data_IF_971664326334
#
_entry.id   IF_971664326334
#
_cell.length_a   1.000
_cell.length_b   1.000
_cell.length_c   1.000
_cell.angle_alpha   90.00
_cell.angle_beta   90.00
_cell.angle_gamma   90.00
#
_symmetry.space_group_name_H-M   'P 1'
#
loop_
_entity.id
_entity.type
_entity.pdbx_description
1 polymer ?
#
# COMPACT_ATOMS: atom_id res chain seq x y z
N UNK A 1 -7.83 -7.51 9.60
CA UNK A 1 -9.11 -6.97 10.19
C UNK A 1 -8.92 -5.70 11.20
N UNK A 2 -8.53 -6.66 12.46
CA UNK A 2 -8.10 -5.95 13.75
C UNK A 2 -7.35 -4.93 13.10
N UNK A 3 -5.79 -4.59 13.24
CA UNK A 3 -5.23 -4.12 12.57
C UNK A 3 -5.45 -2.75 11.80
N UNK A 4 -6.89 -2.95 10.92
CA UNK A 4 -7.66 -1.78 9.66
C UNK A 4 -7.93 -1.25 11.03
N UNK A 5 -8.60 -1.72 11.71
CA UNK A 5 -9.82 -0.95 12.79
C UNK A 5 -8.57 0.08 14.00
N UNK A 6 -7.90 -0.82 14.42
CA UNK A 6 -6.72 0.31 15.27
C UNK A 6 -6.51 1.86 14.45
N UNK A 7 -6.23 1.32 12.97
CA UNK A 7 -5.58 2.58 12.36
C UNK A 7 -6.64 3.22 12.24
N UNK A 8 -7.71 2.76 12.02
CA UNK A 8 -9.15 3.64 12.02
C UNK A 8 -9.03 4.90 13.44
N UNK A 9 -9.07 3.74 14.47
CA UNK A 9 -9.22 4.50 15.93
C UNK A 9 -7.98 5.50 15.86
N UNK A 10 -7.20 5.36 15.46
CA UNK A 10 -6.26 6.11 15.13
C UNK A 10 -6.07 7.50 14.62
N UNK A 11 -6.46 7.49 13.43
CA UNK A 11 -6.49 8.58 12.56
C UNK A 11 -7.83 9.45 12.08
N UNK A 12 -8.99 8.37 12.05
CA UNK A 12 -10.11 8.66 12.23
C UNK A 12 -10.56 10.21 13.21
N UNK A 13 -11.44 11.08 12.93
CA UNK A 13 -12.21 11.69 13.65
C UNK A 13 -12.87 11.16 14.89
N UNK A 14 -13.04 11.32 16.20
CA UNK A 14 -13.93 10.44 17.44
C UNK A 14 -15.37 10.21 16.99
N UNK A 15 -15.92 11.33 16.19
CA UNK A 15 -17.59 11.38 15.79
C UNK A 15 -17.37 10.17 14.59
N UNK A 16 -16.43 9.56 14.17
CA UNK A 16 -16.79 9.10 12.75
C UNK A 16 -17.14 7.38 13.62
N UNK A 17 -18.79 7.09 13.06
CA UNK A 17 -19.25 5.81 13.61
C UNK A 17 -18.38 4.64 12.80
N UNK A 18 -18.26 4.00 13.67
CA UNK A 18 -17.81 2.28 13.13
C UNK A 18 -18.48 1.35 13.01
N UNK A 19 -19.89 1.85 12.87
CA UNK A 19 -21.00 0.83 12.12
C UNK A 19 -20.65 0.19 10.46
N UNK A 20 -22.03 -0.41 10.52
CA UNK A 20 -21.96 -1.20 8.97
C UNK A 20 -22.83 -0.47 7.87
N UNK A 21 -23.07 0.69 8.31
CA UNK A 21 -23.66 1.51 7.38
C UNK A 21 -22.87 1.72 5.90
N UNK A 22 -23.48 1.92 4.64
CA UNK A 22 -22.68 2.59 3.78
C UNK A 22 -21.97 3.24 3.65
N UNK A 23 -22.52 4.68 4.88
CA UNK A 23 -21.40 5.94 4.56
C UNK A 23 -20.28 5.49 5.59
N UNK A 24 -20.20 4.77 6.49
CA UNK A 24 -19.01 4.60 6.95
C UNK A 24 -18.09 3.90 6.59
N UNK A 25 -18.76 2.32 5.74
CA UNK A 25 -17.75 1.24 4.93
C UNK A 25 -17.24 2.46 3.61
N UNK A 26 -17.97 3.51 3.47
CA UNK A 26 -17.39 4.65 1.79
C UNK A 26 -15.72 4.90 2.57
N UNK A 27 -16.30 5.66 3.36
CA UNK A 27 -15.46 6.59 4.63
C UNK A 27 -14.08 5.51 5.16
N UNK A 28 -14.26 4.83 5.35
CA UNK A 28 -12.68 3.87 6.10
C UNK A 28 -12.21 3.22 4.53
N UNK A 29 -13.19 2.93 3.58
CA UNK A 29 -12.60 2.61 1.98
C UNK A 29 -11.35 3.66 1.71
N UNK A 30 -12.28 4.87 1.22
CA UNK A 30 -11.65 6.36 1.10
C UNK A 30 -10.18 6.18 2.31
N UNK A 31 -10.09 6.38 3.07
CA UNK A 31 -9.55 6.92 4.14
C UNK A 31 -7.91 5.55 3.89
N UNK A 32 -8.30 4.13 3.93
CA UNK A 32 -7.75 3.44 3.59
C UNK A 32 -6.49 4.03 1.71
N UNK A 33 -7.82 4.03 1.08
CA UNK A 33 -7.22 4.26 -0.61
C UNK A 33 -5.70 5.75 -0.42
N UNK A 34 -6.23 6.97 0.67
CA UNK A 34 -5.70 7.58 0.65
C UNK A 34 -4.36 7.51 1.20
N UNK A 35 -4.46 6.49 2.68
CA UNK A 35 -2.98 6.33 3.07
C UNK A 35 -2.09 5.65 1.91
N UNK A 36 -2.61 4.65 1.39
CA UNK A 36 -1.84 3.69 0.38
C UNK A 36 -1.29 4.97 -0.78
N UNK A 37 -1.81 5.78 -1.41
CA UNK A 37 -1.54 6.92 -2.31
C UNK A 37 -0.37 7.98 -1.28
N UNK A 38 -0.55 8.02 -0.12
CA UNK A 38 0.14 9.11 0.10
C UNK A 38 2.17 8.27 0.68
N UNK A 39 1.53 7.06 1.02
CA UNK A 39 2.93 5.84 1.45
C UNK A 39 3.07 5.84 0.20
N UNK A 40 2.41 5.50 -1.12
CA UNK A 40 3.15 5.05 -2.67
C UNK A 40 3.70 6.38 -3.47
N UNK A 41 2.86 7.53 -3.07
CA UNK A 41 3.33 8.54 -3.31
C UNK A 41 5.38 9.12 -3.08
N UNK A 42 4.83 8.99 -1.27
CA UNK A 42 6.37 9.20 -0.90
C UNK A 42 7.91 7.99 -1.59
N UNK A 43 7.37 6.67 -1.50
CA UNK A 43 8.22 5.74 -1.99
C UNK A 43 8.50 6.16 -3.50
N UNK A 44 7.60 6.53 -4.35
CA UNK A 44 7.87 7.02 -5.44
C UNK A 44 8.85 7.74 -6.13
N UNK A 45 8.64 8.97 -4.91
CA UNK A 45 9.56 10.28 -5.20
C UNK A 45 10.32 10.25 -4.94
N UNK A 46 10.90 9.19 -3.51
CA UNK A 46 12.42 9.16 -2.89
C UNK A 46 12.86 7.91 -4.26
N UNK A 47 12.14 7.24 -4.74
CA UNK A 47 13.22 6.25 -5.84
C UNK A 47 13.63 7.25 -7.35
N UNK A 48 12.84 8.22 -7.59
CA UNK A 48 12.62 9.03 -8.40
C UNK A 48 13.90 9.83 -8.18
N UNK A 49 13.99 10.64 -6.99
CA UNK A 49 15.03 11.75 -6.76
C UNK A 49 16.74 10.73 -6.46
N UNK A 50 16.61 9.11 -6.23
CA UNK A 50 17.38 8.77 -6.14
C UNK A 50 18.13 8.44 -7.06
N UNK A 51 17.19 8.05 -8.39
CA UNK A 51 17.53 7.46 -9.82
C UNK A 51 17.74 8.32 -10.84
N UNK A 52 17.34 9.36 -10.03
CA UNK A 52 17.02 10.55 -11.52
C UNK A 52 16.20 10.34 -12.56
N UNK A 53 15.45 9.34 -12.52
CA UNK A 53 14.42 9.58 -13.52
C UNK A 53 12.69 9.88 -12.72
N UNK A 54 11.87 9.70 -14.17
CA UNK A 54 10.45 9.82 -13.47
C UNK A 54 10.13 8.55 -13.38
N UNK A 55 8.95 8.33 -12.02
CA UNK A 55 8.57 7.23 -12.24
C UNK A 55 7.21 7.57 -12.20
N UNK A 56 6.15 6.95 -12.40
CA UNK A 56 4.74 6.90 -12.59
C UNK A 56 3.92 5.32 -11.18
N UNK A 57 3.23 5.80 -10.79
CA UNK A 57 2.42 4.77 -9.86
C UNK A 57 1.40 4.52 -11.27
N UNK A 58 0.52 3.23 -10.77
CA UNK A 58 -0.77 2.85 -11.20
C UNK A 58 -1.98 3.64 -10.03
N UNK A 59 -3.01 4.12 -10.35
CA UNK A 59 -4.02 4.53 -9.97
C UNK A 59 -4.40 4.03 -8.79
N UNK A 60 -4.47 4.35 -7.64
CA UNK A 60 -4.81 2.91 -6.56
C UNK A 60 -6.08 2.41 -6.69
N UNK A 61 -6.19 1.23 -6.18
CA UNK A 61 -7.67 0.32 -6.45
C UNK A 61 -7.25 -0.22 -4.63
N UNK A 62 -8.79 -0.06 -4.01
CA UNK A 62 -8.81 -1.35 -2.90
C UNK A 62 -9.11 -2.54 -2.97
N UNK A 63 -9.13 -3.62 -2.89
CA UNK A 63 -9.65 -4.38 -2.85
C UNK A 63 -9.24 -5.65 -1.53
N UNK A 64 -10.65 -5.97 -1.01
CA UNK A 64 -10.99 -7.11 -0.08
C UNK A 64 -10.66 -8.52 -0.47
N UNK A 65 -9.76 -9.02 -0.13
CA UNK A 65 -9.80 -10.05 -0.73
C UNK A 65 -9.45 -11.59 0.79
N UNK A 66 -9.80 -12.75 0.60
CA UNK A 66 -9.43 -13.81 1.76
C UNK A 66 -7.57 -13.72 2.20
N UNK A 67 -7.05 -14.20 3.16
CA UNK A 67 -5.88 -14.30 3.61
C UNK A 67 -5.48 -15.21 2.42
N UNK A 68 -5.96 -16.18 2.20
CA UNK A 68 -5.43 -17.53 1.39
C UNK A 68 -5.35 -17.67 -0.30
N UNK A 69 -6.09 -16.49 -0.59
CA UNK A 69 -5.84 -16.00 -1.97
C UNK A 69 -4.82 -14.77 -2.39
N UNK A 70 -4.35 -14.18 -1.81
CA UNK A 70 -3.34 -12.81 -2.03
C UNK A 70 -2.04 -13.58 -2.54
N UNK A 71 -1.79 -15.04 -2.39
CA UNK A 71 -0.85 -15.37 -3.74
C UNK A 71 -0.82 -15.25 -5.27
N UNK A 72 -2.71 -15.96 -5.36
CA UNK A 72 -3.05 -15.74 -6.55
C UNK A 72 -3.50 -14.54 -6.47
N UNK A 73 -3.87 -13.58 -5.85
CA UNK A 73 -4.19 -11.92 -6.58
C UNK A 73 -2.79 -10.96 -6.80
N UNK A 74 -1.41 -11.48 -6.09
CA UNK A 74 -0.61 -11.09 -6.20
C UNK A 74 0.37 -11.62 -7.47
N UNK A 75 0.10 -12.76 -8.03
CA UNK A 75 -0.04 -13.51 -9.45
C UNK A 75 -0.49 -12.77 -10.53
N UNK A 76 -1.57 -12.65 -10.55
CA UNK A 76 -2.79 -11.93 -11.27
C UNK A 76 -2.10 -10.39 -11.34
N UNK A 77 -1.40 -10.32 -10.50
CA UNK A 77 -1.59 -8.16 -10.63
C UNK A 77 0.07 -7.97 -11.48
N UNK A 78 1.14 -8.94 -11.19
CA UNK A 78 2.28 -9.00 -11.31
C UNK A 78 2.63 -9.68 -12.62
N UNK A 79 1.28 -10.26 -13.78
CA UNK A 79 1.71 -10.99 -15.11
C UNK A 79 2.25 -9.99 -15.98
N UNK A 80 2.18 -8.78 -15.89
CA UNK A 80 3.06 -7.81 -16.70
C UNK A 80 4.61 -7.45 -16.49
N UNK A 81 5.04 -7.67 -15.27
CA UNK A 81 6.12 -7.48 -14.26
C UNK A 81 7.04 -8.71 -14.12
N UNK A 82 8.26 -8.35 -14.33
CA UNK A 82 9.71 -9.29 -14.49
C UNK A 82 10.05 -9.76 -12.81
N UNK A 83 9.92 -8.85 -12.23
CA UNK A 83 10.38 -8.56 -10.72
C UNK A 83 9.49 -8.12 -9.92
N UNK A 84 9.31 -8.58 -8.60
CA UNK A 84 8.54 -8.65 -7.48
C UNK A 84 9.72 -8.31 -6.23
N UNK A 85 9.41 -6.74 -5.69
CA UNK A 85 10.05 -6.37 -4.10
C UNK A 85 9.11 -6.57 -3.17
N UNK A 86 9.38 -7.47 -2.21
CA UNK A 86 8.41 -7.86 -1.32
C UNK A 86 9.39 -7.20 0.21
N UNK A 87 8.91 -6.03 1.15
CA UNK A 87 9.13 -5.48 2.05
C UNK A 87 8.11 -5.45 3.14
N UNK A 88 8.15 -5.83 4.38
CA UNK A 88 7.31 -5.57 5.71
C UNK A 88 7.97 -4.10 6.54
N UNK A 89 6.88 -3.00 6.89
CA UNK A 89 6.81 -2.15 7.70
C UNK A 89 6.26 -2.66 8.47
N UNK A 90 7.11 -1.84 9.80
CA UNK A 90 6.19 -1.86 11.18
C UNK A 90 6.06 -0.62 11.48
N UNK A 91 4.51 -0.33 12.11
CA UNK A 91 4.77 1.08 12.36
C UNK A 91 4.32 0.79 13.87
N UNK A 92 4.97 1.74 14.44
CA UNK A 92 5.24 1.91 15.98
C UNK A 92 4.51 2.93 16.56
N UNK A 93 3.97 3.22 17.25
CA UNK A 93 3.28 4.42 17.83
C UNK A 93 2.79 3.90 19.46
N UNK A 94 2.42 4.69 20.17
CA UNK A 94 2.19 4.40 21.51
C UNK A 94 0.62 3.75 21.76
N UNK A 95 -0.07 3.83 20.80
CA UNK A 95 -1.44 2.94 20.95
C UNK A 95 -1.59 2.14 19.35
N UNK A 96 -1.01 2.64 18.68
CA UNK A 96 -0.98 1.86 17.17
C UNK A 96 -0.04 0.61 16.95
N UNK A 97 -0.25 -0.68 17.02
CA UNK A 97 0.79 -1.49 16.74
C UNK A 97 0.00 -2.56 15.57
N UNK A 98 0.82 -2.00 14.44
CA UNK A 98 0.56 -2.82 13.23
C UNK A 98 1.71 -3.06 12.33
N UNK A 99 1.44 -4.00 11.57
CA UNK A 99 3.04 -4.42 10.65
C UNK A 99 1.98 -4.98 9.19
N UNK A 100 1.65 -3.66 8.83
CA UNK A 100 1.33 -4.21 7.37
C UNK A 100 2.76 -4.24 6.28
N UNK A 101 2.60 -4.85 5.44
CA UNK A 101 2.80 -5.56 4.18
C UNK A 101 2.85 -4.71 3.03
N UNK A 102 3.85 -4.41 2.36
CA UNK A 102 3.85 -3.82 1.13
C UNK A 102 4.35 -4.48 0.31
N UNK A 103 4.07 -4.93 -0.77
CA UNK A 103 4.43 -5.70 -2.26
C UNK A 103 4.81 -4.31 -3.08
N UNK A 104 5.80 -4.43 -3.16
CA UNK A 104 6.24 -3.64 -4.74
C UNK A 104 6.57 -4.62 -5.85
N UNK A 105 5.87 -3.85 -6.81
CA UNK A 105 6.18 -4.69 -8.56
C UNK A 105 6.48 -3.78 -9.45
N UNK A 106 7.61 -4.29 -10.09
CA UNK A 106 8.56 -2.94 -10.79
C UNK A 106 8.69 -3.95 -12.20
N UNK A 107 8.27 -2.39 -13.23
CA UNK A 107 8.69 -3.23 -14.62
C UNK A 107 10.51 -3.45 -14.41
N UNK A 108 10.62 -4.29 -15.53
CA UNK A 108 12.65 -4.77 -15.61
C UNK A 108 13.19 -3.72 -15.96
N UNK A 109 12.69 -2.72 -16.65
CA UNK A 109 13.25 -1.17 -17.27
C UNK A 109 13.77 -0.24 -16.06
N UNK A 110 12.91 -0.82 -14.78
CA UNK A 110 13.15 0.10 -13.34
C UNK A 110 14.15 -0.74 -12.99
N UNK A 111 14.49 -1.94 -13.02
CA UNK A 111 15.26 -3.02 -12.12
C UNK A 111 16.37 -3.12 -13.07
N UNK A 112 16.71 -2.82 -14.02
CA UNK A 112 17.78 -2.72 -14.79
C UNK A 112 18.36 -1.27 -14.73
N UNK A 113 17.63 -0.55 -14.42
CA UNK A 113 18.02 1.08 -14.18
C UNK A 113 18.58 0.64 -12.49
N UNK A 114 18.06 0.19 -12.09
CA UNK A 114 18.91 -0.24 -10.36
C UNK A 114 20.15 -1.00 -10.70
N UNK A 115 20.17 -2.20 -11.30
CA UNK A 115 21.10 -2.46 -11.48
C UNK A 115 22.95 -2.15 -11.94
N UNK A 116 22.38 -0.58 -12.86
CA UNK A 116 23.44 -0.12 -13.49
C UNK A 116 23.72 1.09 -12.57
N UNK A 117 23.45 1.27 -11.26
CA UNK A 117 24.02 2.02 -10.46
C UNK A 117 24.61 1.30 -9.32
N UNK A 118 25.00 0.12 -9.06
CA UNK A 118 25.42 -0.86 -8.59
C UNK A 118 26.57 -1.07 -9.27
#
# INVERSE_FOLDING_TARGET
EQEVTKLYKACLPDHVTFDDSNESVLMKLGFLTEIDNMVAGAVITEFSNFLGVEIYGKVPSLSVIKANDVNAFLESESTDFDSVIHFKAVFHGKELDISPDFVWVFQDKFVDKIKGLV
#
